data_IF_306069009805
#
_entry.id   IF_306069009805
#
_cell.length_a   1.000
_cell.length_b   1.000
_cell.length_c   1.000
_cell.angle_alpha   90.00
_cell.angle_beta   90.00
_cell.angle_gamma   90.00
#
_symmetry.space_group_name_H-M   'P 1'
#
loop_
_entity.id
_entity.type
_entity.pdbx_description
1 polymer ?
#
# COMPACT_ATOMS: atom_id res chain seq x y z
N UNK A 1 -20.96 -3.97 -9.35
CA UNK A 1 -19.88 -3.54 -7.84
C UNK A 1 -18.68 -2.32 -9.04
N UNK A 2 -18.41 -1.14 -7.44
CA UNK A 2 -17.68 -0.06 -8.00
C UNK A 2 -16.25 0.15 -8.42
N UNK A 3 -15.71 -0.97 -8.75
CA UNK A 3 -14.04 -1.46 -8.69
C UNK A 3 -14.16 -0.98 -10.54
N UNK A 4 -13.56 -0.24 -10.93
CA UNK A 4 -13.41 -0.02 -12.20
C UNK A 4 -12.48 -0.62 -12.82
N UNK A 5 -12.63 -1.29 -14.09
CA UNK A 5 -11.92 -2.59 -15.25
C UNK A 5 -10.28 -2.35 -14.77
N UNK A 6 -9.86 -1.56 -14.26
CA UNK A 6 -8.23 -1.29 -14.46
C UNK A 6 -8.11 -1.91 -12.55
N UNK A 7 -9.11 -2.02 -11.75
CA UNK A 7 -8.53 -2.25 -10.15
C UNK A 7 -8.67 -1.57 -9.77
N UNK A 8 -8.92 0.07 -10.07
CA UNK A 8 -9.35 0.94 -9.36
C UNK A 8 -10.21 0.98 -8.25
N UNK A 9 -10.45 1.07 -7.13
CA UNK A 9 -11.47 1.16 -6.03
C UNK A 9 -11.81 2.70 -5.71
N UNK A 10 -12.84 3.65 -6.34
CA UNK A 10 -12.94 4.86 -6.20
C UNK A 10 -12.90 5.17 -5.09
N UNK A 11 -12.73 6.50 -4.29
CA UNK A 11 -12.38 7.10 -2.94
C UNK A 11 -13.86 7.52 -2.67
N UNK A 12 -14.84 8.25 -3.28
CA UNK A 12 -16.36 9.16 -2.93
C UNK A 12 -16.91 8.21 -4.49
N UNK A 13 -18.32 8.30 -4.57
CA UNK A 13 -19.31 7.94 -5.26
C UNK A 13 -19.55 9.04 -6.28
N UNK A 14 -19.03 9.98 -6.09
CA UNK A 14 -18.91 11.26 -7.22
C UNK A 14 -17.37 12.02 -7.57
N UNK A 15 -16.42 11.65 -6.95
CA UNK A 15 -14.87 11.79 -7.37
C UNK A 15 -14.35 10.17 -7.53
N UNK A 16 -14.24 9.56 -8.98
CA UNK A 16 -13.93 8.22 -9.30
C UNK A 16 -12.98 8.00 -9.01
N UNK A 17 -11.83 9.09 -8.81
CA UNK A 17 -10.55 9.84 -9.51
C UNK A 17 -9.31 8.97 -8.58
N UNK A 18 -9.81 9.92 -7.17
CA UNK A 18 -9.63 9.66 -5.82
C UNK A 18 -9.28 8.36 -5.47
N UNK A 19 -8.67 8.15 -4.62
CA UNK A 19 -8.31 6.56 -3.62
C UNK A 19 -8.58 6.97 -2.16
N UNK A 20 -8.76 5.74 -1.62
CA UNK A 20 -8.85 6.16 0.17
C UNK A 20 -7.26 4.68 0.69
N UNK A 21 -7.30 5.09 1.64
CA UNK A 21 -6.04 4.25 2.19
C UNK A 21 -6.80 2.61 2.03
N UNK A 22 -6.18 1.40 1.74
CA UNK A 22 -6.05 0.42 0.98
C UNK A 22 -6.51 -0.57 2.07
N UNK A 23 -7.29 -0.03 3.06
CA UNK A 23 -7.66 -1.45 4.23
C UNK A 23 -8.53 -2.36 3.73
N UNK A 24 -9.13 -2.63 2.59
CA UNK A 24 -10.26 -3.38 2.19
C UNK A 24 -9.41 -4.74 2.54
N UNK A 25 -8.35 -5.22 1.94
CA UNK A 25 -7.96 -6.27 2.55
C UNK A 25 -8.31 -6.66 3.78
N UNK A 26 -7.45 -5.59 5.01
CA UNK A 26 -7.83 -6.13 6.08
C UNK A 26 -9.05 -5.76 6.76
N UNK A 27 -10.25 -5.56 6.30
CA UNK A 27 -11.27 -5.49 6.42
C UNK A 27 -12.33 -6.90 5.72
N UNK A 28 -12.06 -7.17 4.73
CA UNK A 28 -12.32 -8.95 4.25
C UNK A 28 -12.02 -9.83 4.97
N UNK A 29 -10.29 -9.75 5.70
CA UNK A 29 -10.03 -10.76 6.53
C UNK A 29 -10.58 -10.48 7.70
N UNK A 30 -11.63 -9.55 8.24
CA UNK A 30 -11.74 -9.21 9.68
C UNK A 30 -13.54 -9.73 9.71
N UNK A 31 -14.41 -9.51 8.43
CA UNK A 31 -15.31 -10.04 7.85
C UNK A 31 -15.78 -11.24 8.20
N UNK A 32 -14.27 -11.98 7.38
CA UNK A 32 -14.28 -13.64 7.20
C UNK A 32 -14.01 -14.01 8.87
N UNK A 33 -13.59 -13.84 9.95
CA UNK A 33 -13.17 -14.26 11.20
C UNK A 33 -14.11 -13.82 12.09
N UNK A 34 -14.90 -12.62 11.90
CA UNK A 34 -15.58 -12.35 12.68
C UNK A 34 -16.59 -13.04 12.22
N UNK A 35 -17.12 -14.05 11.36
CA UNK A 35 -17.89 -14.83 11.00
C UNK A 35 -17.27 -16.56 11.30
N UNK A 36 -16.32 -16.95 11.03
CA UNK A 36 -15.92 -18.06 11.57
C UNK A 36 -16.11 -17.91 13.38
N UNK A 37 -15.34 -17.19 13.76
CA UNK A 37 -16.13 -16.91 15.37
C UNK A 37 -17.10 -16.95 15.65
N UNK A 38 -18.67 -16.85 15.02
CA UNK A 38 -20.12 -17.23 15.10
C UNK A 38 -20.07 -18.54 14.97
N UNK A 39 -20.00 -18.71 13.88
CA UNK A 39 -20.25 -19.58 13.46
C UNK A 39 -19.84 -21.31 13.56
N UNK A 40 -18.33 -20.86 13.54
CA UNK A 40 -17.39 -21.79 13.89
C UNK A 40 -16.33 -22.21 12.33
N UNK A 41 -16.76 -21.76 11.69
CA UNK A 41 -16.51 -21.62 9.86
C UNK A 41 -16.40 -20.16 9.28
N UNK A 42 -15.43 -20.11 8.96
CA UNK A 42 -15.56 -18.71 7.82
C UNK A 42 -16.20 -19.05 6.24
N UNK A 43 -17.12 -18.18 5.81
CA UNK A 43 -17.04 -18.23 4.78
C UNK A 43 -15.76 -17.77 3.85
N UNK A 44 -15.40 -18.79 3.47
CA UNK A 44 -14.19 -19.35 2.17
C UNK A 44 -14.92 -19.28 1.07
N UNK A 45 -16.28 -19.13 0.39
CA UNK A 45 -16.39 -18.93 -0.73
C UNK A 45 -16.62 -17.29 -1.00
N UNK A 46 -16.95 -16.00 0.56
CA UNK A 46 -16.52 -15.01 0.38
C UNK A 46 -15.17 -14.68 -0.48
N UNK A 47 -14.28 -15.42 1.05
CA UNK A 47 -12.45 -15.06 1.14
C UNK A 47 -11.90 -14.74 -0.55
N UNK A 48 -12.29 -16.23 -0.99
CA UNK A 48 -11.72 -16.32 -2.65
C UNK A 48 -12.23 -15.08 -3.56
N UNK A 49 -13.71 -15.09 -3.60
CA UNK A 49 -14.22 -14.34 -4.08
C UNK A 49 -13.69 -12.53 -4.11
N UNK A 50 -13.22 -12.35 -3.09
CA UNK A 50 -12.68 -11.39 -2.80
C UNK A 50 -11.10 -10.75 -2.68
N UNK A 51 -10.88 -12.05 -2.56
CA UNK A 51 -9.16 -12.05 -2.73
C UNK A 51 -8.90 -12.10 -4.32
N UNK A 52 -9.34 -12.63 -5.20
CA UNK A 52 -9.23 -12.16 -6.76
C UNK A 52 -9.38 -11.02 -6.67
N UNK A 53 -10.38 -10.16 -6.38
CA UNK A 53 -11.03 -8.84 -6.34
C UNK A 53 -9.62 -7.77 -5.75
N UNK A 54 -9.21 -8.33 -4.75
CA UNK A 54 -8.00 -7.39 -4.25
C UNK A 54 -6.58 -7.88 -4.81
N UNK A 55 -6.79 -8.95 -5.68
CA UNK A 55 -5.38 -9.03 -6.49
C UNK A 55 -5.35 -8.04 -7.75
N UNK A 56 -6.78 -7.39 -8.27
CA UNK A 56 -6.57 -6.66 -9.38
C UNK A 56 -6.66 -5.15 -8.72
N UNK A 57 -6.91 -4.94 -7.79
CA UNK A 57 -6.67 -3.84 -7.06
C UNK A 57 -5.26 -3.30 -6.68
N UNK A 58 -4.68 -4.46 -5.90
CA UNK A 58 -3.49 -4.61 -5.69
C UNK A 58 -2.38 -4.31 -6.76
N UNK A 59 -2.76 -4.68 -7.87
CA UNK A 59 -1.75 -5.12 -8.97
C UNK A 59 -2.08 -3.29 -9.87
N UNK A 60 -3.31 -2.43 -9.42
CA UNK A 60 -3.79 -1.26 -9.63
C UNK A 60 -2.58 -0.11 -9.17
N UNK A 61 -2.52 -0.58 -7.90
CA UNK A 61 -1.62 0.22 -6.96
C UNK A 61 -0.07 -0.08 -7.46
N UNK A 62 0.16 -1.21 -7.64
CA UNK A 62 1.72 -1.03 -8.14
C UNK A 62 1.52 -0.51 -9.53
N UNK A 63 1.29 -0.58 -10.47
CA UNK A 63 1.49 -0.03 -11.44
C UNK A 63 1.18 1.16 -11.60
N UNK A 64 0.58 1.83 -10.38
CA UNK A 64 0.22 3.37 -10.75
C UNK A 64 0.25 4.58 -9.64
N UNK A 65 0.89 3.90 -8.54
CA UNK A 65 1.20 4.41 -7.77
C UNK A 65 2.57 4.17 -6.96
N UNK A 66 3.55 3.66 -7.50
CA UNK A 66 4.81 3.55 -7.78
C UNK A 66 5.35 3.45 -9.23
N UNK A 67 5.88 4.72 -9.50
CA UNK A 67 5.98 5.50 -10.46
C UNK A 67 7.47 5.81 -11.32
N UNK A 68 8.32 4.88 -10.46
CA UNK A 68 9.16 4.25 -10.51
C UNK A 68 10.24 2.72 -10.22
N UNK A 69 9.07 2.35 -10.26
CA UNK A 69 9.01 0.88 -9.83
C UNK A 69 10.07 0.05 -9.02
N UNK A 70 10.08 1.12 -8.16
CA UNK A 70 10.96 0.41 -6.68
C UNK A 70 10.63 0.51 -5.29
N UNK A 71 9.12 0.04 -5.62
CA UNK A 71 8.43 -0.36 -4.27
C UNK A 71 8.04 0.56 -3.13
N UNK A 72 8.21 1.92 -3.68
CA UNK A 72 7.96 3.19 -3.13
C UNK A 72 6.12 3.36 -3.41
N UNK A 73 5.01 3.78 -2.68
CA UNK A 73 4.20 4.17 -3.13
C UNK A 73 4.15 5.75 -2.84
N UNK A 74 3.79 6.23 -3.62
CA UNK A 74 3.20 7.39 -3.74
C UNK A 74 1.53 8.05 -4.21
N UNK A 75 1.19 9.07 -3.59
CA UNK A 75 0.16 10.04 -4.38
C UNK A 75 -1.49 9.55 -4.43
N UNK A 76 -2.24 10.60 -3.86
CA UNK A 76 -3.36 10.51 -3.72
C UNK A 76 -4.17 10.48 -2.25
N UNK A 77 -4.94 10.58 -2.21
CA UNK A 77 -6.14 11.12 -0.59
C UNK A 77 -5.26 9.61 0.18
N UNK A 78 -5.01 9.47 0.84
CA UNK A 78 -5.19 8.76 2.22
C UNK A 78 -5.72 9.34 3.43
N UNK A 79 -6.73 10.05 3.12
CA UNK A 79 -7.46 10.64 4.29
C UNK A 79 -6.45 11.39 5.16
N UNK A 80 -5.55 12.06 4.68
CA UNK A 80 -4.75 12.62 5.42
C UNK A 80 -3.85 13.86 5.07
N UNK A 81 -4.54 14.33 3.56
CA UNK A 81 -3.95 14.80 2.97
C UNK A 81 -3.26 16.57 3.03
N UNK A 82 -4.00 17.23 4.15
CA UNK A 82 -3.60 18.67 4.25
C UNK A 82 -2.93 18.26 5.80
N UNK A 83 -2.48 17.34 6.57
CA UNK A 83 -1.86 17.63 7.82
C UNK A 83 -0.14 17.38 7.10
N UNK A 84 0.43 17.23 6.09
CA UNK A 84 1.60 17.13 5.79
C UNK A 84 2.00 18.92 5.38
N UNK A 85 3.22 19.23 4.69
CA UNK A 85 3.73 20.35 4.13
C UNK A 85 2.94 21.01 2.92
N UNK A 86 2.90 19.86 1.91
CA UNK A 86 2.07 19.98 0.42
C UNK A 86 0.84 19.11 0.62
N UNK A 87 -0.55 19.44 -0.04
CA UNK A 87 -1.11 18.99 -1.05
C UNK A 87 -0.69 18.20 -1.78
N UNK A 88 -0.92 16.66 -0.97
CA UNK A 88 -0.45 15.56 -1.62
C UNK A 88 -1.17 15.10 -3.01
N UNK A 89 -2.27 15.75 -3.05
CA UNK A 89 -3.22 15.69 -4.41
C UNK A 89 -2.84 16.57 -5.33
N UNK A 90 -1.95 17.02 -5.10
CA UNK A 90 -1.58 18.61 -6.14
C UNK A 90 0.00 18.54 -6.64
N UNK A 91 0.32 18.35 -8.08
CA UNK A 91 1.65 18.97 -8.43
C UNK A 91 2.08 19.86 -7.39
N UNK A 92 3.87 19.12 -6.89
CA UNK A 92 4.48 20.14 -6.06
C UNK A 92 5.12 21.56 -7.16
N UNK A 93 4.74 23.13 -6.14
CA UNK A 93 5.12 23.93 -6.78
C UNK A 93 6.07 24.06 -8.11
N UNK A 94 7.33 23.03 -7.03
CA UNK A 94 8.68 23.04 -8.55
C UNK A 94 9.05 22.24 -8.99
N UNK A 95 8.25 21.43 -9.16
CA UNK A 95 7.67 20.25 -9.98
C UNK A 95 8.58 19.00 -9.12
N UNK A 96 8.80 17.53 -9.37
CA UNK A 96 9.20 16.61 -9.27
C UNK A 96 7.82 15.82 -8.52
N UNK A 97 8.21 15.07 -7.32
CA UNK A 97 7.14 14.14 -6.78
C UNK A 97 7.55 13.90 -5.12
N UNK A 98 6.82 13.30 -4.63
CA UNK A 98 6.72 12.83 -2.83
C UNK A 98 6.66 11.44 -2.95
N UNK A 99 7.86 10.53 -2.26
CA UNK A 99 7.77 9.47 -1.82
C UNK A 99 7.30 9.60 -0.44
N UNK A 100 6.16 8.71 -0.14
CA UNK A 100 5.40 8.69 1.18
C UNK A 100 5.66 7.78 1.73
N UNK A 101 6.18 8.00 2.98
CA UNK A 101 6.06 6.71 3.87
C UNK A 101 5.28 6.02 4.49
N UNK A 102 3.72 6.85 4.55
CA UNK A 102 2.86 6.01 5.18
C UNK A 102 2.19 5.28 3.68
N UNK A 103 1.96 5.96 2.52
CA UNK A 103 1.59 5.20 2.01
C UNK A 103 1.56 4.07 1.17
N UNK A 104 3.11 3.86 1.38
CA UNK A 104 4.41 2.57 1.05
C UNK A 104 3.65 1.86 2.46
N UNK A 105 4.13 2.21 3.93
CA UNK A 105 3.81 1.45 4.34
C UNK A 105 1.91 0.62 4.89
N UNK A 106 1.02 1.53 3.91
CA UNK A 106 0.13 1.31 3.86
C UNK A 106 -0.16 -0.10 2.64
N UNK A 107 0.77 -0.22 1.60
CA UNK A 107 1.01 -1.56 0.86
C UNK A 107 1.53 -2.43 1.09
N UNK A 108 2.70 -2.28 2.48
CA UNK A 108 3.50 -3.39 3.01
C UNK A 108 1.80 -4.32 3.79
N UNK A 109 1.32 -3.01 4.12
CA UNK A 109 0.12 -3.32 5.14
C UNK A 109 -0.97 -4.61 4.37
N UNK A 110 -0.96 -4.07 3.27
CA UNK A 110 -1.98 -4.86 2.22
C UNK A 110 -1.38 -6.09 1.99
N UNK A 111 0.32 -6.45 1.50
CA UNK A 111 0.76 -7.24 0.90
C UNK A 111 0.81 -8.39 2.36
N UNK A 112 0.39 -8.00 3.61
CA UNK A 112 0.92 -8.67 4.99
C UNK A 112 -0.67 -9.29 5.23
N UNK A 113 -1.93 -8.80 4.98
CA UNK A 113 -3.55 -9.36 4.83
C UNK A 113 -3.51 -9.93 3.51
N UNK A 114 -2.93 -9.56 2.33
CA UNK A 114 -2.98 -10.49 1.32
C UNK A 114 -2.42 -12.09 1.29
N UNK A 115 -0.90 -11.84 1.95
CA UNK A 115 -0.15 -13.28 2.39
C UNK A 115 -1.27 -13.57 3.78
N UNK A 116 -1.72 -13.73 4.67
CA UNK A 116 -2.61 -13.66 5.54
C UNK A 116 -4.04 -14.64 4.87
N UNK A 117 -4.26 -14.09 3.91
CA UNK A 117 -5.50 -14.27 3.30
C UNK A 117 -5.29 -15.64 2.53
N UNK A 118 -3.94 -15.87 1.51
CA UNK A 118 -3.69 -16.70 0.69
C UNK A 118 -3.03 -18.30 1.14
N UNK A 119 -1.93 -17.95 2.65
CA UNK A 119 -1.97 -18.95 3.41
C UNK A 119 -3.31 -19.32 4.18
N UNK A 120 -4.59 -18.88 4.48
CA UNK A 120 -5.84 -19.42 4.70
C UNK A 120 -6.48 -20.26 3.74
N UNK A 121 -6.45 -20.07 2.72
CA UNK A 121 -6.96 -20.27 1.16
C UNK A 121 -6.30 -21.46 0.83
N UNK A 122 -4.61 -21.40 1.07
CA UNK A 122 -3.55 -22.93 1.10
C UNK A 122 -4.39 -23.50 1.77
N UNK A 123 -4.51 -23.41 3.22
CA UNK A 123 -4.80 -24.55 3.65
C UNK A 123 -5.78 -25.72 3.21
N UNK A 124 -6.61 -25.67 2.04
CA UNK A 124 -7.33 -26.68 1.13
C UNK A 124 -7.53 -26.75 0.02
N UNK A 125 -6.79 -25.25 -0.51
CA UNK A 125 -6.61 -25.72 -2.08
C UNK A 125 -5.03 -24.76 -2.25
N UNK A 126 -3.98 -25.77 -3.04
CA UNK A 126 -2.50 -25.39 -2.58
C UNK A 126 -2.39 -24.47 -3.79
N UNK A 127 -3.79 -23.79 -4.66
CA UNK A 127 -3.12 -23.10 -5.62
C UNK A 127 -2.81 -21.25 -5.44
N UNK A 128 -3.36 -21.50 -3.99
CA UNK A 128 -3.10 -20.37 -3.67
C UNK A 128 -1.59 -20.06 -2.48
N UNK A 129 -0.72 -21.21 -2.38
CA UNK A 129 0.81 -21.30 -1.89
C UNK A 129 1.63 -20.17 -2.70
N UNK A 130 1.21 -19.69 -4.29
CA UNK A 130 2.50 -19.39 -5.10
C UNK A 130 2.10 -17.92 -4.48
N UNK A 131 0.46 -17.69 -4.83
CA UNK A 131 0.21 -16.13 -3.73
C UNK A 131 0.81 -15.34 -2.72
N UNK A 132 0.69 -16.90 -1.73
CA UNK A 132 1.31 -15.95 -0.41
C UNK A 132 2.76 -16.13 -0.82
N UNK A 133 3.52 -17.23 -1.50
CA UNK A 133 4.80 -16.42 -1.87
C UNK A 133 5.14 -14.94 -2.09
N UNK A 134 4.32 -14.76 -3.45
CA UNK A 134 4.36 -13.61 -4.04
C UNK A 134 4.13 -12.37 -2.91
N UNK A 135 3.43 -12.35 -1.95
CA UNK A 135 2.98 -11.48 -0.87
C UNK A 135 4.09 -11.01 0.13
N UNK A 136 4.66 -12.65 0.36
CA UNK A 136 5.79 -12.20 1.03
C UNK A 136 6.85 -12.07 0.27
N UNK A 137 7.19 -12.13 -0.86
CA UNK A 137 8.43 -11.45 -0.96
C UNK A 137 8.10 -9.69 -1.47
N UNK A 138 7.14 -9.53 -2.12
CA UNK A 138 6.61 -8.26 -2.25
C UNK A 138 6.84 -7.60 -0.88
N UNK A 139 6.28 -7.76 0.15
CA UNK A 139 6.47 -7.29 1.83
C UNK A 139 7.98 -7.14 2.06
N UNK A 140 8.49 -8.07 1.26
CA UNK A 140 10.39 -7.82 1.85
C UNK A 140 10.66 -6.62 0.85
N UNK A 141 10.73 -6.84 -0.47
CA UNK A 141 10.90 -5.41 -1.27
C UNK A 141 10.33 -4.44 -1.17
N UNK A 142 9.01 -4.15 -0.30
CA UNK A 142 9.00 -2.75 0.45
C UNK A 142 9.48 -2.61 1.54
N UNK A 143 9.72 -3.33 2.45
CA UNK A 143 10.34 -2.97 3.50
C UNK A 143 11.95 -3.07 3.68
N UNK A 144 12.95 -3.40 2.37
CA UNK A 144 14.01 -2.94 2.22
C UNK A 144 13.95 -1.81 1.28
N UNK A 145 13.14 -1.62 0.52
CA UNK A 145 13.13 0.09 -0.08
C UNK A 145 12.69 1.58 0.98
N UNK A 146 11.98 0.99 1.77
CA UNK A 146 11.91 2.09 2.85
C UNK A 146 12.90 1.68 4.38
N UNK A 147 13.95 0.95 4.46
CA UNK A 147 14.89 0.96 5.23
C UNK A 147 16.10 0.90 4.65
N UNK A 148 16.13 0.58 3.11
CA UNK A 148 17.59 0.39 2.49
C UNK A 148 18.67 -0.54 3.01
N UNK A 149 17.98 -2.00 3.23
CA UNK A 149 19.07 -3.47 3.23
C UNK A 149 19.83 -3.62 1.86
N UNK A 150 21.04 -2.46 1.97
CA UNK A 150 21.98 -2.57 0.89
C UNK A 150 22.88 -1.60 0.58
N UNK A 151 22.77 -0.21 1.06
CA UNK A 151 23.62 0.79 0.86
C UNK A 151 24.35 1.45 -0.26
N UNK A 152 23.34 1.44 -1.16
CA UNK A 152 23.51 2.59 -2.09
C UNK A 152 22.50 3.44 -2.11
N UNK A 153 23.03 4.99 -1.74
CA UNK A 153 22.06 6.22 -1.57
C UNK A 153 20.84 6.44 -2.22
N UNK A 154 20.09 5.31 -2.86
CA UNK A 154 18.70 5.86 -3.52
C UNK A 154 17.57 5.70 -2.68
N UNK A 155 17.34 5.70 -1.67
CA UNK A 155 15.95 5.38 -0.51
C UNK A 155 15.96 6.20 0.73
N UNK A 156 15.33 6.78 1.13
CA UNK A 156 15.52 7.71 2.19
C UNK A 156 14.56 7.75 3.56
N UNK A 157 13.43 6.91 2.95
CA UNK A 157 12.71 7.34 4.36
C UNK A 157 12.84 7.24 5.85
N UNK A 158 13.49 6.09 5.64
CA UNK A 158 13.96 6.08 7.49
C UNK A 158 15.47 7.06 7.12
N UNK A 159 15.66 7.23 9.01
CA UNK A 159 16.27 8.74 9.35
C UNK A 159 16.83 7.80 10.56
N UNK A 160 18.33 7.50 10.46
CA UNK A 160 19.02 6.46 11.51
C UNK A 160 19.54 7.40 12.73
N UNK A 161 19.45 8.66 12.96
CA UNK A 161 19.22 9.73 13.74
C UNK A 161 18.00 9.95 14.65
N UNK A 162 17.10 10.22 14.11
CA UNK A 162 15.81 10.57 14.53
C UNK A 162 15.22 9.06 14.79
N UNK A 163 15.72 8.02 13.95
CA UNK A 163 14.65 6.69 14.55
C UNK A 163 13.43 6.68 14.10
N UNK A 164 13.00 7.50 12.95
CA UNK A 164 11.63 7.79 12.52
C UNK A 164 12.08 7.69 10.76
N UNK A 165 10.53 7.39 10.36
CA UNK A 165 10.26 7.23 8.62
C UNK A 165 9.76 9.11 8.65
N UNK A 166 10.49 9.65 7.10
CA UNK A 166 10.15 10.89 6.57
C UNK A 166 9.98 10.37 5.52
N UNK A 167 8.80 11.32 4.69
CA UNK A 167 8.74 11.32 3.39
C UNK A 167 9.92 12.18 2.67
N UNK A 168 9.95 11.67 1.17
CA UNK A 168 11.35 12.28 0.60
C UNK A 168 10.92 13.15 -0.41
N UNK A 169 10.88 14.07 -0.56
CA UNK A 169 10.98 14.72 -1.78
C UNK A 169 11.80 14.54 -3.04
N UNK A 170 11.17 14.11 -4.44
CA UNK A 170 12.30 14.07 -5.19
C UNK A 170 12.11 15.27 -6.38
N UNK A 171 13.21 16.07 -6.67
CA UNK A 171 13.22 17.55 -7.20
C UNK A 171 13.21 17.16 -8.75
N UNK A 172 12.97 17.89 -9.65
CA UNK A 172 13.36 17.69 -11.05
C UNK A 172 14.96 17.67 -11.25
N UNK A 173 15.65 18.52 -10.01
CA UNK A 173 17.19 18.26 -10.21
C UNK A 173 18.10 17.07 -10.23
N UNK A 174 17.27 15.92 -9.59
CA UNK A 174 17.30 14.44 -8.94
C UNK A 174 17.95 14.52 -7.65
N UNK A 175 17.80 15.46 -7.01
CA UNK A 175 17.71 16.24 -5.29
C UNK A 175 17.10 15.23 -5.04
N UNK A 176 17.52 14.61 -3.49
CA UNK A 176 16.03 14.02 -3.15
C UNK A 176 16.39 14.50 -1.42
N UNK A 177 15.12 15.35 -1.09
CA UNK A 177 15.12 16.33 0.74
C UNK A 177 14.03 15.34 1.58
N UNK A 178 14.73 14.75 2.22
CA UNK A 178 13.84 14.24 3.62
C UNK A 178 13.20 15.27 4.24
N UNK A 179 11.85 15.33 4.24
CA UNK A 179 11.00 16.53 4.75
C UNK A 179 11.08 15.98 6.34
N UNK A 180 11.87 16.46 7.04
CA UNK A 180 11.90 16.31 8.64
C UNK A 180 10.77 17.39 9.09
N UNK A 181 9.23 16.95 8.88
CA UNK A 181 8.36 17.49 9.66
C UNK A 181 7.41 16.14 9.85
N UNK A 182 7.38 16.17 11.21
CA UNK A 182 6.94 15.12 12.56
C UNK A 182 5.22 15.42 12.23
N UNK A 183 4.85 14.69 11.28
CA UNK A 183 2.65 14.54 11.22
C UNK A 183 2.42 13.35 11.75
N UNK A 184 1.42 13.25 11.56
CA UNK A 184 0.47 12.07 11.95
C UNK A 184 1.10 10.98 10.25
N UNK A 185 1.22 11.25 9.51
CA UNK A 185 1.60 10.70 8.18
C UNK A 185 3.16 10.81 7.98
N UNK A 186 3.62 10.62 8.71
CA UNK A 186 5.80 11.42 8.98
C UNK A 186 6.05 12.40 9.18
#
# INVERSE_FOLDING_TARGET
WYMHPNGQIPAYEWAFGDVNPPVHAWATWRVYKIEEKRKGKGDRTFLERVFQKLLLNFTWWVNRKDAEGNNIFEGGFLGLDNIGVFDRSAPLPTGGHMEQADGTSWMAMYCLNMLTIALELAWENPVYEDMATKFFEHFLYIADAMNHIGGDDKTQLWDDEDGFFYDVLHLPSGERIRLKVRSMVG
#
